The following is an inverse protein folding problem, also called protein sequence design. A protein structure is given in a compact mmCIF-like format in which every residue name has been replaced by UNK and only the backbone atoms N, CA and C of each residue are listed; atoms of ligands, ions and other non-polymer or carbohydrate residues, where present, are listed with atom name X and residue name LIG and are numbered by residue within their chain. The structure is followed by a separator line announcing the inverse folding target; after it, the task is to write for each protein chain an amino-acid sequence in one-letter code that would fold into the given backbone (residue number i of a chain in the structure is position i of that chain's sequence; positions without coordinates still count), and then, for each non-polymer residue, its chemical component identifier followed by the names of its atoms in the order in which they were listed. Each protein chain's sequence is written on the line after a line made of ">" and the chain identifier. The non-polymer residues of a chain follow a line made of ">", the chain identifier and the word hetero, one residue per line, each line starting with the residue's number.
data_IF_693740924748
#
_entry.id   IF_693740924748
#
_cell.length_a   1.000
_cell.length_b   1.000
_cell.length_c   1.000
_cell.angle_alpha   90.00
_cell.angle_beta   90.00
_cell.angle_gamma   90.00
#
_symmetry.space_group_name_H-M   'P 1'
#
loop_
_entity.id
_entity.type
_entity.pdbx_description
1 polymer ?
#
# COMPACT_ATOMS: atom_id res chain seq x y z
N UNK A 1 -31.85 29.48 -17.60
CA UNK A 1 -32.48 28.51 -17.78
C UNK A 1 -30.34 28.58 -18.83
N UNK A 2 -30.10 27.84 -17.55
CA UNK A 2 -28.36 28.07 -17.69
C UNK A 2 -28.51 26.48 -17.93
N UNK A 3 -27.15 26.63 -19.05
CA UNK A 3 -27.10 25.32 -20.35
C UNK A 3 -25.92 24.22 -19.94
N UNK A 4 -26.91 22.99 -20.09
CA UNK A 4 -26.18 22.18 -18.90
C UNK A 4 -24.78 22.07 -19.76
N UNK A 5 -23.63 22.19 -18.85
CA UNK A 5 -22.37 21.64 -18.86
C UNK A 5 -21.92 20.45 -19.37
N UNK A 6 -21.94 20.06 -20.80
CA UNK A 6 -21.35 18.71 -20.97
C UNK A 6 -20.00 18.24 -20.78
N UNK A 7 -18.93 19.24 -20.48
CA UNK A 7 -17.84 19.23 -21.00
C UNK A 7 -16.93 18.97 -19.32
N UNK A 8 -18.02 19.14 -18.60
CA UNK A 8 -17.54 18.70 -16.98
C UNK A 8 -16.36 20.13 -16.87
N UNK A 9 -16.05 20.81 -17.57
CA UNK A 9 -15.00 21.71 -17.49
C UNK A 9 -15.39 22.96 -16.10
N UNK A 10 -16.46 23.07 -15.65
CA UNK A 10 -17.06 24.09 -14.86
C UNK A 10 -16.86 23.42 -13.30
N UNK A 11 -17.10 21.98 -13.20
CA UNK A 11 -17.08 21.33 -12.38
C UNK A 11 -15.82 20.70 -11.93
N UNK A 12 -14.73 20.68 -13.24
CA UNK A 12 -13.18 20.67 -12.76
C UNK A 12 -12.67 21.95 -12.27
N UNK A 13 -13.02 22.72 -12.86
CA UNK A 13 -12.26 24.03 -12.48
C UNK A 13 -13.12 24.64 -10.83
N UNK A 14 -14.15 24.48 -10.39
CA UNK A 14 -14.81 24.89 -9.33
C UNK A 14 -14.03 23.76 -8.19
N UNK A 15 -14.03 21.95 -8.32
CA UNK A 15 -13.48 21.55 -7.85
C UNK A 15 -11.98 21.20 -7.51
N UNK A 16 -11.47 21.72 -8.46
CA UNK A 16 -9.83 22.12 -8.85
C UNK A 16 -9.30 23.52 -7.58
N UNK A 17 -9.90 24.48 -7.75
CA UNK A 17 -10.03 25.91 -7.06
C UNK A 17 -10.76 25.53 -5.47
N UNK A 18 -10.97 24.50 -5.10
CA UNK A 18 -11.38 24.36 -3.37
C UNK A 18 -10.43 23.35 -2.70
N UNK A 19 -9.71 22.25 -3.73
CA UNK A 19 -8.84 21.06 -3.39
C UNK A 19 -7.42 22.00 -3.51
N UNK A 20 -6.94 23.07 -4.36
CA UNK A 20 -6.25 23.70 -4.12
C UNK A 20 -6.20 24.92 -2.95
N UNK A 21 -7.23 24.98 -2.51
CA UNK A 21 -7.44 25.97 -1.46
C UNK A 21 -7.34 25.16 -0.05
N UNK A 22 -7.68 23.80 -0.09
CA UNK A 22 -7.60 22.95 1.10
C UNK A 22 -6.20 22.57 1.12
N UNK A 23 -5.44 21.94 0.04
CA UNK A 23 -3.88 21.96 0.65
C UNK A 23 -3.00 23.09 0.82
N UNK A 24 -3.56 24.45 0.04
CA UNK A 24 -3.02 25.53 0.52
C UNK A 24 -2.58 25.65 2.27
N UNK A 25 -4.35 25.65 2.81
CA UNK A 25 -4.24 25.76 3.89
C UNK A 25 -3.92 24.34 5.22
N UNK A 26 -4.02 23.40 4.74
CA UNK A 26 -3.33 22.54 5.01
C UNK A 26 -1.68 22.64 5.68
N UNK A 27 -0.78 22.99 4.10
CA UNK A 27 0.46 23.27 4.72
C UNK A 27 0.29 24.31 5.29
N UNK A 28 -0.31 25.15 5.32
CA UNK A 28 0.08 26.18 6.52
C UNK A 28 -0.02 25.74 8.03
N UNK A 29 -1.04 24.88 8.08
CA UNK A 29 -1.20 24.52 9.25
C UNK A 29 -0.42 23.57 10.04
N UNK A 30 -0.15 22.90 8.68
CA UNK A 30 1.31 22.15 9.24
C UNK A 30 2.19 22.91 9.75
N UNK A 31 2.62 24.02 8.47
CA UNK A 31 4.13 25.08 9.43
C UNK A 31 3.52 25.40 10.19
N UNK A 32 2.85 26.09 10.73
CA UNK A 32 2.37 27.22 11.54
C UNK A 32 1.33 26.41 12.51
N UNK A 33 1.35 25.75 13.35
CA UNK A 33 0.30 25.37 14.19
C UNK A 33 -0.27 25.97 15.06
N UNK A 34 0.39 26.70 16.02
CA UNK A 34 -0.05 27.54 17.01
C UNK A 34 -0.97 29.01 16.17
N UNK A 35 -0.38 29.43 15.11
CA UNK A 35 -1.44 30.55 14.64
C UNK A 35 -2.82 29.60 13.26
N UNK A 36 -2.40 28.56 12.58
CA UNK A 36 -3.02 28.23 12.05
C UNK A 36 -4.29 26.41 12.86
N UNK A 37 -4.48 26.54 14.15
CA UNK A 37 -5.64 26.02 14.61
C UNK A 37 -7.04 27.07 14.07
N UNK A 38 -7.02 28.30 14.20
CA UNK A 38 -8.11 29.23 14.11
C UNK A 38 -8.70 28.75 12.12
N UNK A 39 -8.04 28.55 11.13
CA UNK A 39 -8.30 27.96 10.45
C UNK A 39 -8.59 26.79 9.86
N UNK A 40 -8.49 26.06 10.67
CA UNK A 40 -9.16 24.64 11.07
C UNK A 40 -10.68 24.44 10.59
N UNK A 41 -10.97 25.05 11.32
CA UNK A 41 -12.64 25.39 10.70
C UNK A 41 -13.45 25.67 9.86
N UNK A 42 -12.26 26.07 8.32
CA UNK A 42 -12.37 26.20 6.79
C UNK A 42 -11.95 25.24 5.99
N UNK A 43 -11.44 24.32 6.57
CA UNK A 43 -11.19 22.86 5.76
C UNK A 43 -12.07 22.10 5.68
N UNK A 44 -13.28 22.19 6.32
CA UNK A 44 -14.45 21.51 6.14
C UNK A 44 -15.64 21.59 4.94
N UNK A 45 -15.44 23.10 4.77
CA UNK A 45 -16.05 24.08 3.56
C UNK A 45 -15.81 23.38 2.65
N UNK A 46 -14.32 23.00 2.22
CA UNK A 46 -13.67 22.64 0.99
C UNK A 46 -14.76 21.41 0.66
N UNK A 47 -14.89 20.71 1.36
CA UNK A 47 -15.30 19.34 1.01
C UNK A 47 -17.04 19.59 0.36
N UNK A 48 -17.59 20.14 1.36
CA UNK A 48 -19.07 20.85 1.06
C UNK A 48 -19.15 21.53 -0.13
N UNK A 49 -18.45 22.56 -0.66
CA UNK A 49 -17.50 22.95 -1.63
C UNK A 49 -17.98 22.24 -2.93
N UNK A 50 -16.96 21.10 -2.78
CA UNK A 50 -16.77 19.96 -3.89
C UNK A 50 -18.02 18.98 -3.34
N UNK A 51 -19.28 19.00 -2.48
CA UNK A 51 -19.89 18.55 -2.53
C UNK A 51 -20.96 18.85 -3.26
N UNK A 52 -21.29 20.30 -3.25
CA UNK A 52 -22.16 20.75 -4.05
C UNK A 52 -22.01 21.10 -5.49
N UNK A 53 -20.93 21.54 -5.70
CA UNK A 53 -19.94 21.19 -7.19
C UNK A 53 -20.73 20.27 -7.91
N UNK A 54 -20.43 18.55 -7.17
CA UNK A 54 -20.36 17.61 -7.74
C UNK A 54 -21.97 16.74 -7.63
N UNK A 55 -23.10 17.45 -6.88
CA UNK A 55 -24.21 16.92 -6.18
C UNK A 55 -25.32 17.59 -6.98
N UNK A 56 -25.08 18.82 -7.67
CA UNK A 56 -25.83 18.99 -8.83
C UNK A 56 -26.44 18.10 -9.52
N UNK A 57 -27.18 18.07 -10.75
CA UNK A 57 -28.10 16.99 -11.18
C UNK A 57 -26.94 16.42 -13.04
N UNK A 58 -25.50 17.07 -12.50
CA UNK A 58 -24.57 16.12 -13.67
C UNK A 58 -23.88 15.23 -12.69
N UNK A 59 -23.89 14.75 -11.03
CA UNK A 59 -22.99 14.17 -10.88
C UNK A 59 -23.90 13.23 -9.63
N UNK A 60 -23.58 11.53 -10.71
CA UNK A 60 -24.21 10.05 -9.57
C UNK A 60 -25.69 10.74 -8.96
N UNK A 61 -26.44 9.82 -10.18
CA UNK A 61 -27.89 9.24 -9.33
C UNK A 61 -27.28 8.19 -8.38
N UNK A 62 -27.77 7.89 -7.39
CA UNK A 62 -28.02 6.63 -6.44
C UNK A 62 -26.11 5.85 -5.83
N UNK A 63 -25.41 6.30 -5.63
CA UNK A 63 -24.11 6.20 -5.34
C UNK A 63 -24.50 6.95 -3.69
N UNK A 64 -24.22 5.86 -2.26
CA UNK A 64 -24.58 6.71 -1.53
C UNK A 64 -22.73 7.06 -1.09
N UNK A 65 -22.79 7.97 -0.74
CA UNK A 65 -21.77 8.82 0.16
C UNK A 65 -20.77 8.18 0.90
N UNK A 66 -20.43 7.28 0.61
CA UNK A 66 -19.36 6.25 1.65
C UNK A 66 -17.88 7.22 1.89
N UNK A 67 -17.80 7.93 3.28
CA UNK A 67 -15.98 8.29 3.44
C UNK A 67 -15.26 7.23 3.04
N UNK A 68 -14.23 7.28 2.64
CA UNK A 68 -12.84 6.34 2.36
C UNK A 68 -12.55 5.19 3.65
N UNK A 69 -13.34 4.20 3.27
CA UNK A 69 -12.56 3.49 4.63
C UNK A 69 -11.58 2.25 4.42
N UNK A 70 -10.90 2.86 3.63
CA UNK A 70 -9.72 2.18 2.83
C UNK A 70 -8.47 3.18 3.64
N UNK A 71 -8.76 3.87 3.92
CA UNK A 71 -7.62 4.66 4.65
C UNK A 71 -6.57 3.88 5.89
N UNK A 72 -7.24 3.86 6.69
CA UNK A 72 -6.80 3.33 8.12
C UNK A 72 -6.61 1.82 7.64
N UNK A 73 -6.66 0.85 6.87
CA UNK A 73 -6.07 -0.66 6.50
C UNK A 73 -5.35 -0.60 5.74
N UNK A 74 -5.39 0.69 4.63
CA UNK A 74 -4.01 0.84 3.49
C UNK A 74 -2.29 1.29 4.82
N UNK A 75 -3.16 2.17 5.81
CA UNK A 75 -1.63 2.42 6.92
C UNK A 75 -1.22 1.74 7.47
N UNK A 76 -2.35 0.50 7.99
CA UNK A 76 -1.67 -0.40 8.60
C UNK A 76 -0.91 -1.56 7.58
N UNK A 77 -1.38 -1.91 6.32
CA UNK A 77 -0.94 -2.87 5.13
C UNK A 77 0.52 -1.90 4.67
N UNK A 78 0.72 -0.69 4.84
CA UNK A 78 1.48 0.09 4.21
C UNK A 78 2.73 -0.13 5.43
N UNK A 79 2.22 0.00 6.78
CA UNK A 79 2.93 0.36 7.91
C UNK A 79 4.14 -1.28 8.00
N UNK A 80 2.90 -2.47 7.92
CA UNK A 80 3.16 -3.88 8.24
C UNK A 80 4.39 -3.38 6.66
N UNK A 81 4.30 -3.68 5.95
CA UNK A 81 5.59 -3.92 4.62
C UNK A 81 6.36 -3.23 4.55
N UNK A 82 6.37 -1.86 5.37
CA UNK A 82 7.48 -0.85 5.72
C UNK A 82 8.23 -2.06 6.79
N UNK A 83 8.04 -2.35 7.76
CA UNK A 83 8.33 -2.83 8.98
C UNK A 83 9.08 -4.54 8.42
N UNK A 84 8.13 -4.95 7.65
CA UNK A 84 9.17 -6.35 7.28
C UNK A 84 9.70 -6.12 6.20
N UNK A 85 10.07 -5.33 5.02
CA UNK A 85 10.91 -4.71 4.21
C UNK A 85 11.80 -4.37 5.02
N UNK A 86 12.60 -3.51 5.90
CA UNK A 86 13.83 -2.74 6.67
C UNK A 86 14.01 -4.75 7.55
N UNK A 87 13.24 -5.68 8.28
CA UNK A 87 13.55 -6.24 8.72
C UNK A 87 14.28 -7.61 7.80
N UNK A 88 13.83 -7.57 6.91
CA UNK A 88 14.46 -8.39 5.70
C UNK A 88 15.47 -7.29 5.27
N UNK A 89 15.84 -6.17 4.85
CA UNK A 89 17.22 -5.98 4.81
C UNK A 89 18.37 -6.30 5.75
N UNK A 90 17.75 -5.41 6.67
CA UNK A 90 18.75 -6.19 7.87
C UNK A 90 19.28 -7.29 8.09
N UNK A 91 18.18 -8.43 7.63
CA UNK A 91 18.66 -9.58 7.80
C UNK A 91 19.93 -9.97 6.38
N UNK A 92 19.76 -9.35 5.90
CA UNK A 92 21.11 -9.53 4.28
C UNK A 92 22.41 -9.46 4.94
N UNK A 93 23.02 -11.16 4.85
CA UNK A 93 24.08 -11.09 5.66
C UNK A 93 25.43 -10.27 5.03
N UNK A 94 25.09 -10.11 3.69
CA UNK A 94 26.25 -9.37 2.91
C UNK A 94 25.75 -7.85 2.59
N UNK A 95 26.71 -7.18 3.54
CA UNK A 95 27.26 -5.78 4.07
C UNK A 95 27.62 -4.59 2.45
N UNK A 96 27.79 -5.55 1.79
CA UNK A 96 27.36 -4.65 0.24
C UNK A 96 26.62 -4.83 -0.78
N UNK A 97 25.83 -5.84 -0.52
CA UNK A 97 24.52 -6.01 -1.04
C UNK A 97 23.69 -4.76 -0.75
N UNK A 98 23.83 -4.85 1.00
CA UNK A 98 22.68 -3.94 1.86
C UNK A 98 23.04 -2.34 1.35
N UNK A 99 23.88 -2.01 0.86
CA UNK A 99 24.40 -0.40 0.63
C UNK A 99 24.07 0.44 -0.74
N UNK A 100 23.42 -0.97 -1.39
CA UNK A 100 22.97 -0.66 -2.64
C UNK A 100 21.31 -0.38 -2.48
N UNK A 101 20.40 -1.09 -1.74
CA UNK A 101 19.12 -1.08 -1.50
C UNK A 101 18.48 0.28 -0.42
N UNK A 102 17.98 0.90 -1.29
CA UNK A 102 17.02 1.70 -0.52
C UNK A 102 15.11 1.35 -0.67
N UNK A 103 14.94 1.72 0.08
CA UNK A 103 13.43 1.18 0.29
C UNK A 103 12.53 1.25 -0.70
N UNK A 104 12.61 2.24 -1.68
CA UNK A 104 11.93 2.63 -3.24
C UNK A 104 12.17 1.76 -4.05
N UNK A 105 13.48 1.57 -4.34
CA UNK A 105 14.32 0.05 -5.02
C UNK A 105 14.27 -0.44 -4.55
N UNK A 106 13.65 -1.07 -3.70
CA UNK A 106 13.37 -2.40 -2.98
C UNK A 106 12.17 -2.82 -3.49
N UNK A 107 11.29 -1.68 -3.09
CA UNK A 107 10.14 -1.89 -3.00
C UNK A 107 9.29 -1.85 -4.84
N UNK A 108 10.22 -1.54 -5.92
CA UNK A 108 9.85 -1.22 -7.19
C UNK A 108 10.58 -2.33 -8.24
N UNK A 109 11.70 -2.85 -7.76
CA UNK A 109 12.67 -3.83 -8.28
C UNK A 109 12.88 -5.37 -8.15
N UNK A 110 13.03 -5.21 -6.59
CA UNK A 110 13.57 -6.26 -5.71
C UNK A 110 12.90 -7.10 -5.31
N UNK A 111 11.73 -6.40 -4.49
CA UNK A 111 10.55 -7.25 -4.34
C UNK A 111 9.89 -8.01 -5.12
N UNK A 112 9.60 -8.02 -6.41
CA UNK A 112 9.14 -9.00 -7.45
C UNK A 112 9.66 -10.00 -7.61
N UNK A 113 11.19 -9.85 -7.83
CA UNK A 113 12.22 -10.95 -8.24
C UNK A 113 12.45 -11.51 -7.10
N UNK A 114 12.59 -11.29 -5.84
CA UNK A 114 12.85 -12.22 -4.82
C UNK A 114 11.52 -12.97 -4.30
N UNK A 115 10.30 -12.68 -4.60
CA UNK A 115 9.31 -13.16 -4.65
C UNK A 115 8.96 -14.43 -5.33
N UNK A 116 9.24 -14.44 -6.80
CA UNK A 116 9.34 -14.99 -7.62
C UNK A 116 10.19 -16.74 -7.85
N UNK A 117 11.70 -16.24 -7.04
CA UNK A 117 12.72 -17.05 -6.60
C UNK A 117 11.71 -17.71 -5.42
N UNK A 118 11.35 -16.97 -4.39
CA UNK A 118 10.52 -17.55 -2.90
C UNK A 118 9.69 -18.91 -3.42
N UNK A 119 8.50 -18.25 -4.44
CA UNK A 119 7.20 -19.15 -4.96
C UNK A 119 7.94 -19.92 -6.32
N UNK A 120 8.89 -21.27 -5.78
CA UNK A 120 9.19 -22.24 -7.32
C UNK A 120 7.45 -22.77 -7.22
N UNK A 121 7.30 -23.36 -8.67
CA UNK A 121 6.21 -23.91 -9.36
C UNK A 121 6.43 -25.69 -8.41
N UNK A 122 6.25 -25.44 -7.35
CA UNK A 122 6.68 -27.09 -7.00
C UNK A 122 4.88 -27.30 -6.19
N UNK A 123 4.49 -28.39 -7.16
CA UNK A 123 3.19 -28.79 -6.87
C UNK A 123 3.38 -29.22 -5.84
N UNK A 124 1.95 -29.44 -4.57
CA UNK A 124 1.56 -30.01 -3.31
C UNK A 124 1.71 -31.05 -3.79
N UNK A 125 2.71 -32.15 -3.39
CA UNK A 125 2.27 -33.51 -3.17
C UNK A 125 3.44 -34.15 -2.11
N UNK A 126 3.71 -35.50 -2.27
CA UNK A 126 3.52 -36.23 -0.93
C UNK A 126 5.60 -35.86 -1.53
N UNK A 127 6.51 -35.52 -1.30
CA UNK A 127 7.35 -35.40 -1.19
C UNK A 127 8.93 -36.53 -1.70
N UNK A 128 8.09 -38.23 -1.32
CA UNK A 128 8.60 -39.13 -2.26
C UNK A 128 8.52 -39.32 -3.53
N UNK A 129 7.59 -38.74 -4.16
CA UNK A 129 7.38 -38.71 -5.44
C UNK A 129 7.97 -37.24 -6.43
N UNK A 130 8.61 -36.87 -5.73
CA UNK A 130 9.68 -35.23 -5.97
C UNK A 130 10.59 -35.79 -6.83
N UNK A 131 10.55 -34.95 -8.61
CA UNK A 131 11.68 -35.74 -9.51
C UNK A 131 13.16 -34.95 -8.85
N UNK A 132 13.96 -35.13 -9.27
CA UNK A 132 15.27 -34.85 -8.79
C UNK A 132 15.73 -33.50 -9.25
N UNK A 133 15.19 -32.76 -10.42
CA UNK A 133 14.79 -31.29 -10.64
C UNK A 133 13.94 -30.77 -9.38
N UNK A 134 13.17 -31.32 -9.08
CA UNK A 134 12.08 -30.63 -8.12
C UNK A 134 12.80 -30.56 -6.34
N UNK A 135 13.57 -31.80 -6.51
CA UNK A 135 14.58 -31.79 -4.81
C UNK A 135 15.74 -30.75 -5.07
N UNK A 136 16.35 -30.44 -6.23
CA UNK A 136 17.66 -29.33 -6.63
C UNK A 136 16.67 -28.28 -6.94
N UNK A 137 15.60 -28.42 -7.14
CA UNK A 137 14.93 -26.22 -7.24
C UNK A 137 14.53 -26.54 -5.56
N UNK A 138 13.75 -27.19 -4.75
CA UNK A 138 13.73 -27.30 -3.03
C UNK A 138 14.97 -26.56 -2.33
N UNK A 139 16.26 -27.72 -2.87
CA UNK A 139 16.96 -27.48 -2.38
C UNK A 139 17.86 -25.59 -2.06
N UNK A 140 17.63 -25.60 -3.17
CA UNK A 140 17.89 -24.21 -3.82
C UNK A 140 17.29 -23.31 -3.27
N UNK A 141 15.90 -23.25 -3.11
CA UNK A 141 15.17 -22.73 -1.92
C UNK A 141 15.49 -22.16 -0.84
N UNK A 142 15.52 -23.76 -0.14
CA UNK A 142 16.17 -23.70 1.19
C UNK A 142 17.30 -22.77 1.55
N UNK A 143 18.48 -23.21 0.69
CA UNK A 143 19.46 -22.26 0.76
C UNK A 143 19.57 -20.66 0.80
N UNK A 144 18.74 -20.35 -0.68
CA UNK A 144 18.29 -18.93 -0.39
C UNK A 144 17.53 -18.19 0.67
N UNK A 145 16.66 -18.91 1.60
CA UNK A 145 16.17 -18.90 2.19
C UNK A 145 17.18 -18.49 3.88
N UNK A 146 17.93 -19.41 3.86
CA UNK A 146 18.86 -19.21 4.68
C UNK A 146 20.05 -18.19 4.28
N UNK A 147 20.28 -17.66 3.25
CA UNK A 147 21.11 -16.95 2.86
C UNK A 147 20.49 -15.53 3.37
N UNK A 148 18.89 -15.32 2.99
CA UNK A 148 18.46 -14.13 3.16
C UNK A 148 17.81 -14.41 4.83
N UNK A 149 17.75 -15.32 6.14
CA UNK A 149 17.65 -14.93 6.85
C UNK A 149 16.32 -16.02 7.22
N UNK A 150 15.47 -15.63 5.97
CA UNK A 150 14.19 -16.37 6.26
C UNK A 150 13.40 -17.46 7.23
N UNK A 151 13.02 -17.32 7.81
CA UNK A 151 12.12 -18.42 8.90
C UNK A 151 10.92 -18.52 7.91
N UNK A 152 10.15 -19.98 8.08
CA UNK A 152 8.83 -20.35 7.78
C UNK A 152 8.27 -20.33 9.54
N UNK A 153 7.57 -19.75 9.96
CA UNK A 153 6.52 -19.33 10.77
C UNK A 153 5.42 -19.92 10.55
N UNK A 154 5.10 -20.90 11.22
CA UNK A 154 3.36 -22.12 11.15
C UNK A 154 2.19 -21.18 12.61
N UNK A 155 1.63 -20.31 11.62
CA UNK A 155 0.71 -19.60 12.65
C UNK A 155 -0.55 -20.94 12.76
N UNK A 156 -0.85 -20.64 14.11
CA UNK A 156 -2.34 -21.47 14.18
C UNK A 156 -3.26 -20.52 14.45
N UNK A 157 -4.33 -20.54 13.19
CA UNK A 157 -5.49 -18.86 13.34
C UNK A 157 -6.41 -19.63 14.45
N UNK A 158 -7.13 -18.96 14.86
CA UNK A 158 -8.21 -18.67 15.90
C UNK A 158 -9.36 -20.18 15.62
N UNK A 159 -9.73 -20.30 14.23
CA UNK A 159 -10.49 -21.46 14.00
C UNK A 159 -9.89 -22.60 14.02
N UNK A 160 -8.94 -23.12 13.91
CA UNK A 160 -7.92 -24.14 13.79
C UNK A 160 -7.34 -24.84 12.57
N UNK A 161 -7.34 -23.26 11.53
CA UNK A 161 -6.13 -23.62 10.26
C UNK A 161 -5.34 -22.95 10.56
N UNK A 162 -3.56 -23.95 10.17
CA UNK A 162 -2.54 -23.61 9.92
C UNK A 162 -2.46 -22.45 8.80
N UNK A 163 -1.94 -21.61 9.10
CA UNK A 163 -1.37 -20.46 8.22
C UNK A 163 0.44 -20.52 8.18
N UNK A 164 1.06 -20.78 7.07
CA UNK A 164 2.75 -21.06 6.87
C UNK A 164 2.67 -19.21 6.15
N UNK A 165 3.39 -18.82 7.25
CA UNK A 165 4.08 -17.49 6.68
C UNK A 165 5.76 -17.16 6.71
N UNK A 166 6.68 -16.81 5.91
CA UNK A 166 7.12 -16.17 6.10
C UNK A 166 7.60 -15.16 6.30
N UNK A 167 8.88 -15.19 7.45
CA UNK A 167 9.08 -14.17 8.70
C UNK A 167 10.87 -13.81 8.39
N UNK A 168 10.84 -12.74 7.81
CA UNK A 168 12.91 -11.86 8.08
C UNK A 168 12.90 -12.05 9.59
#
# INVERSE_FOLDING_TARGET
>A
METRDLTYTVISSISSEWLYFYDTIDAFIKSNPSGGYSLLSYLPHTFVAVNLACGRPLGLSGIEFCYPKVDAQEKVNKKKFIQTSEAFLSGISNSGSRCLWDMKSFSSYFIYYILQILSPKISIGNVALFTDEMKKSLNRLVEVMSSYSLKFVQNQSSDGRYSFDLTP
#
